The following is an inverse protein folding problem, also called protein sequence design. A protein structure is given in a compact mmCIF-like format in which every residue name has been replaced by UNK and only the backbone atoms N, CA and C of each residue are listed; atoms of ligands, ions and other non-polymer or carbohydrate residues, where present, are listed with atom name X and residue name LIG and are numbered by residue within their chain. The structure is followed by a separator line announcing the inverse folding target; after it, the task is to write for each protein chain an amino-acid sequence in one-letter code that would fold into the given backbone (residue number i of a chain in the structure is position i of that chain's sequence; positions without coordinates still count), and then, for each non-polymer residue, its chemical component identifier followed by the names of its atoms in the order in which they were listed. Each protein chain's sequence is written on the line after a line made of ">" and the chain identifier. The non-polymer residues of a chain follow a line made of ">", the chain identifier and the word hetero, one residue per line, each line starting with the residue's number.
data_IF_624600827216
#
_entry.id   IF_624600827216
#
_cell.length_a   1.000
_cell.length_b   1.000
_cell.length_c   1.000
_cell.angle_alpha   90.00
_cell.angle_beta   90.00
_cell.angle_gamma   90.00
#
_symmetry.space_group_name_H-M   'P 1'
#
loop_
_entity.id
_entity.type
_entity.pdbx_description
1 polymer ?
#
# COMPACT_ATOMS: atom_id res chain seq x y z
N UNK A 1 -37.81 -23.99 9.07
CA UNK A 1 -36.95 -24.14 8.23
C UNK A 1 -36.81 -22.49 8.11
N UNK A 2 -36.08 -22.11 8.39
CA UNK A 2 -35.82 -20.19 8.54
C UNK A 2 -34.26 -20.25 7.82
N UNK A 3 -34.27 -19.73 6.57
CA UNK A 3 -32.73 -19.46 5.86
C UNK A 3 -32.17 -18.37 7.16
N UNK A 4 -31.10 -19.25 6.93
CA UNK A 4 -29.74 -17.83 7.28
C UNK A 4 -29.76 -16.97 6.33
N UNK A 5 -29.36 -16.12 6.85
CA UNK A 5 -29.16 -14.57 6.26
C UNK A 5 -27.89 -15.36 5.36
N UNK A 6 -27.65 -15.24 4.58
CA UNK A 6 -26.74 -15.34 3.13
C UNK A 6 -26.11 -13.85 3.65
N UNK A 7 -24.46 -13.94 4.28
CA UNK A 7 -23.68 -12.50 3.96
C UNK A 7 -23.71 -12.65 2.63
N UNK A 8 -24.33 -11.43 1.73
CA UNK A 8 -23.97 -10.77 0.69
C UNK A 8 -22.76 -10.66 0.24
N UNK A 9 -21.77 -11.68 0.04
CA UNK A 9 -20.53 -11.54 -0.75
C UNK A 9 -20.17 -10.74 -1.60
N UNK A 10 -19.66 -9.96 -1.92
CA UNK A 10 -19.66 -8.72 -3.19
C UNK A 10 -19.35 -9.96 -4.40
N UNK A 11 -19.67 -10.52 -4.71
CA UNK A 11 -20.14 -11.57 -6.36
C UNK A 11 -20.00 -10.60 -7.18
N UNK A 12 -19.93 -9.70 -7.39
CA UNK A 12 -20.18 -8.63 -8.34
C UNK A 12 -18.56 -8.72 -9.30
N UNK A 13 -18.20 -8.05 -10.54
CA UNK A 13 -16.93 -8.08 -11.25
C UNK A 13 -16.09 -6.85 -10.36
N UNK A 14 -16.57 -5.81 -9.53
CA UNK A 14 -16.61 -4.59 -8.77
C UNK A 14 -15.72 -5.07 -7.53
N UNK A 15 -16.41 -6.12 -6.77
CA UNK A 15 -15.72 -6.71 -5.87
C UNK A 15 -14.16 -7.07 -6.05
N UNK A 16 -13.99 -8.06 -6.69
CA UNK A 16 -12.67 -8.56 -7.27
C UNK A 16 -11.58 -7.99 -7.82
N UNK A 17 -12.23 -6.41 -8.48
CA UNK A 17 -11.31 -5.37 -8.35
C UNK A 17 -10.98 -5.12 -7.48
N UNK A 18 -11.55 -4.52 -6.38
CA UNK A 18 -11.23 -4.34 -5.23
C UNK A 18 -10.35 -5.19 -4.03
N UNK A 19 -10.76 -6.41 -4.13
CA UNK A 19 -9.85 -6.88 -3.30
C UNK A 19 -8.61 -7.68 -3.96
N UNK A 20 -8.40 -7.13 -5.34
CA UNK A 20 -7.19 -7.26 -6.50
C UNK A 20 -6.20 -5.80 -5.81
N UNK A 21 -6.58 -4.40 -5.82
CA UNK A 21 -6.47 -3.65 -5.45
C UNK A 21 -5.48 -3.30 -4.50
N UNK A 22 -6.37 -4.55 -3.13
CA UNK A 22 -5.92 -4.35 -1.80
C UNK A 22 -5.04 -5.13 -1.56
N UNK A 23 -4.86 -6.25 -2.78
CA UNK A 23 -3.41 -7.48 -2.46
C UNK A 23 -2.48 -6.36 -3.41
N UNK A 24 -2.47 -6.03 -4.00
CA UNK A 24 -1.63 -4.93 -5.00
C UNK A 24 -0.95 -3.89 -3.99
N UNK A 25 -1.80 -2.98 -3.28
CA UNK A 25 -1.22 -2.53 -2.53
C UNK A 25 -0.28 -2.93 -1.20
N UNK A 26 -0.92 -4.49 -0.64
CA UNK A 26 -0.33 -4.73 0.63
C UNK A 26 1.09 -5.12 0.09
N UNK A 27 1.28 -6.04 -1.10
CA UNK A 27 2.62 -6.31 -1.90
C UNK A 27 3.50 -5.28 -2.09
N UNK A 28 3.11 -3.95 -2.46
CA UNK A 28 3.77 -3.05 -2.92
C UNK A 28 4.33 -2.52 -1.18
N UNK A 29 3.26 -2.18 -0.46
CA UNK A 29 4.03 -1.64 1.11
C UNK A 29 5.54 -2.85 1.67
N UNK A 30 4.97 -4.06 1.54
CA UNK A 30 5.63 -5.15 2.14
C UNK A 30 7.90 -5.20 1.30
N UNK A 31 7.22 -4.54 -0.33
CA UNK A 31 8.70 -4.66 -1.17
C UNK A 31 9.29 -3.36 -0.26
N UNK A 32 8.77 -2.02 0.07
CA UNK A 32 8.81 -0.86 -0.19
C UNK A 32 9.58 -1.18 1.63
N UNK A 33 8.72 -1.47 2.38
CA UNK A 33 9.44 -1.79 3.67
C UNK A 33 10.59 -2.48 3.56
N UNK A 34 10.63 -3.75 2.84
CA UNK A 34 11.79 -4.60 2.63
C UNK A 34 13.24 -3.66 2.01
N UNK A 35 12.58 -2.96 1.43
CA UNK A 35 13.78 -2.12 0.48
C UNK A 35 13.99 -0.79 1.31
N UNK A 36 13.64 -0.43 2.62
CA UNK A 36 13.94 0.46 3.30
C UNK A 36 15.13 0.08 4.77
N UNK A 37 14.43 -1.38 5.06
CA UNK A 37 15.44 -2.16 5.78
C UNK A 37 17.04 -2.46 5.34
N UNK A 38 16.70 -3.19 3.86
CA UNK A 38 17.91 -3.03 3.21
C UNK A 38 18.74 -1.67 3.07
N UNK A 39 18.17 -0.54 2.93
CA UNK A 39 18.81 0.73 2.97
C UNK A 39 19.60 1.16 4.19
N UNK A 40 19.00 0.65 5.30
CA UNK A 40 19.61 1.09 6.92
C UNK A 40 20.49 0.03 6.58
N UNK A 41 20.66 -1.24 6.62
CA UNK A 41 21.53 -2.38 6.74
C UNK A 41 23.21 -2.00 5.44
N UNK A 42 22.80 -1.48 4.64
CA UNK A 42 23.74 -0.85 3.55
C UNK A 42 24.27 0.53 4.49
N UNK A 43 23.59 1.25 4.97
CA UNK A 43 24.12 2.56 5.87
C UNK A 43 25.07 1.81 6.89
N UNK A 44 24.50 0.99 7.92
CA UNK A 44 25.09 0.06 8.77
C UNK A 44 26.43 -0.12 8.06
N UNK A 45 26.60 -0.75 7.22
CA UNK A 45 27.63 -1.68 6.44
C UNK A 45 28.73 -0.31 6.34
N UNK A 46 28.20 0.75 5.46
CA UNK A 46 29.25 1.84 5.31
C UNK A 46 29.80 2.41 6.30
N UNK A 47 28.93 3.06 7.20
CA UNK A 47 30.14 3.12 8.69
C UNK A 47 30.73 2.19 9.52
N UNK A 48 30.50 0.97 8.85
CA UNK A 48 31.49 -0.16 9.93
C UNK A 48 32.48 0.08 9.20
N UNK A 49 32.65 0.37 7.65
CA UNK A 49 33.76 0.71 7.01
C UNK A 49 34.78 1.38 7.35
N UNK A 50 36.39 1.27 7.30
CA UNK A 50 37.60 2.43 7.79
C UNK A 50 37.12 3.56 6.50
N UNK A 51 37.56 5.07 6.77
CA UNK A 51 37.16 5.85 6.21
C UNK A 51 37.86 5.49 4.46
N UNK A 52 39.11 5.16 4.28
CA UNK A 52 39.80 4.94 3.22
C UNK A 52 38.73 3.82 2.32
N UNK A 53 38.05 3.00 2.97
CA UNK A 53 37.69 1.60 2.23
C UNK A 53 36.10 2.43 1.97
N UNK A 54 35.81 3.27 2.62
CA UNK A 54 34.51 4.28 1.95
C UNK A 54 34.66 5.04 0.92
N UNK A 55 35.70 5.93 1.06
CA UNK A 55 36.06 6.94 0.52
C UNK A 55 36.33 5.88 -1.46
N UNK A 56 37.13 5.51 -1.72
CA UNK A 56 37.05 4.16 -2.51
C UNK A 56 35.62 3.32 -3.09
N UNK A 57 34.92 3.15 -1.71
CA UNK A 57 33.62 2.43 -2.37
C UNK A 57 32.84 3.95 -3.06
N UNK A 58 32.65 5.14 -2.23
CA UNK A 58 31.31 6.21 -2.78
C UNK A 58 31.66 6.83 -4.13
N UNK A 59 33.32 6.19 -4.71
CA UNK A 59 33.85 6.51 -6.07
C UNK A 59 33.92 5.96 -7.10
N UNK A 60 33.03 4.50 -6.96
CA UNK A 60 32.46 3.44 -8.00
C UNK A 60 31.22 3.71 -8.68
N UNK A 61 31.05 3.17 -9.78
CA UNK A 61 30.09 3.14 -10.50
C UNK A 61 28.98 2.56 -10.10
N UNK A 62 29.09 1.57 -9.31
CA UNK A 62 27.73 0.58 -8.28
C UNK A 62 27.29 1.78 -6.91
N UNK A 63 27.91 2.70 -6.79
CA UNK A 63 27.90 3.57 -5.54
C UNK A 63 26.70 4.49 -6.02
N UNK A 64 27.08 5.22 -7.60
CA UNK A 64 25.74 5.95 -7.93
C UNK A 64 24.94 5.19 -7.93
N UNK A 65 25.14 4.07 -8.82
CA UNK A 65 23.84 3.08 -9.61
C UNK A 65 23.11 2.78 -7.97
N UNK A 66 23.46 2.76 -6.56
CA UNK A 66 22.41 2.40 -5.76
C UNK A 66 22.08 4.20 -5.15
N UNK A 67 22.94 5.39 -5.55
CA UNK A 67 21.98 6.47 -4.98
C UNK A 67 21.08 6.69 -6.18
N UNK A 68 21.08 6.42 -7.06
CA UNK A 68 20.09 7.14 -8.50
C UNK A 68 18.83 5.83 -7.77
N UNK A 69 18.97 4.67 -7.49
CA UNK A 69 18.15 3.48 -7.18
C UNK A 69 17.07 4.00 -6.13
N UNK A 70 17.80 4.37 -4.88
CA UNK A 70 17.37 5.20 -3.81
C UNK A 70 16.68 6.31 -4.65
N UNK A 71 16.96 7.46 -5.25
CA UNK A 71 15.81 8.39 -5.97
C UNK A 71 14.81 7.75 -6.32
N UNK A 72 14.75 6.60 -6.95
CA UNK A 72 13.71 6.02 -7.39
C UNK A 72 12.49 5.86 -6.86
N UNK A 73 13.06 4.70 -6.08
CA UNK A 73 12.52 4.01 -5.06
C UNK A 73 11.78 4.83 -4.14
N UNK A 74 12.25 6.32 -3.83
CA UNK A 74 11.91 7.17 -2.72
C UNK A 74 10.49 7.78 -3.52
N UNK A 75 10.80 8.04 -5.20
CA UNK A 75 9.37 8.75 -6.14
C UNK A 75 8.55 7.82 -6.14
N UNK A 76 8.44 6.29 -5.98
CA UNK A 76 7.69 5.45 -6.39
C UNK A 76 7.09 5.12 -4.90
N UNK A 77 7.81 5.09 -3.67
CA UNK A 77 6.88 5.08 -2.06
C UNK A 77 5.94 6.24 -2.46
N UNK A 78 6.47 7.15 -2.98
CA UNK A 78 5.27 8.61 -3.38
C UNK A 78 3.86 8.20 -4.28
N UNK A 79 4.55 7.35 -5.17
CA UNK A 79 3.32 7.26 -6.49
C UNK A 79 2.63 6.30 -5.48
N UNK A 80 2.69 5.28 -5.29
CA UNK A 80 2.12 4.04 -4.56
C UNK A 80 1.22 4.88 -3.01
N UNK A 81 1.84 5.78 -2.22
CA UNK A 81 0.98 6.42 -0.95
C UNK A 81 0.15 7.25 -2.04
N UNK A 82 -0.07 7.81 -2.99
CA UNK A 82 -1.31 8.71 -4.25
C UNK A 82 -2.28 7.63 -3.96
N UNK A 83 -1.63 6.56 -5.04
CA UNK A 83 -2.58 5.44 -5.37
C UNK A 83 -3.51 4.63 -4.13
N UNK A 84 -2.68 4.60 -3.52
CA UNK A 84 -2.99 4.09 -2.35
C UNK A 84 -4.73 4.76 -1.48
N UNK A 85 -4.06 6.09 -1.22
CA UNK A 85 -5.40 7.24 -1.07
C UNK A 85 -6.20 7.03 -1.82
N UNK A 86 -6.05 7.16 -3.33
CA UNK A 86 -6.70 7.32 -4.69
C UNK A 86 -7.96 6.10 -4.45
N UNK A 87 -7.47 4.77 -4.09
CA UNK A 87 -7.96 4.10 -4.49
C UNK A 87 -9.06 3.73 -2.91
N UNK A 88 -8.24 4.04 -1.36
CA UNK A 88 -9.40 4.26 -0.58
C UNK A 88 -10.31 5.08 -0.59
N UNK A 89 -10.13 6.38 -1.33
CA UNK A 89 -11.60 7.38 -1.23
C UNK A 89 -12.51 6.83 -2.49
N UNK A 90 -11.74 6.02 -3.45
CA UNK A 90 -12.88 5.36 -4.61
C UNK A 90 -13.51 4.27 -4.17
N UNK A 91 -13.42 3.70 -3.02
CA UNK A 91 -13.39 2.75 -2.42
C UNK A 91 -14.69 2.81 -1.79
N UNK A 92 -14.74 4.25 -0.49
CA UNK A 92 -15.63 4.51 -0.06
C UNK A 92 -16.74 4.87 -0.51
N UNK A 93 -16.39 6.07 -1.73
CA UNK A 93 -17.32 6.63 -2.87
C UNK A 93 -18.27 5.44 -3.44
N UNK A 94 -18.16 4.26 -3.89
CA UNK A 94 -18.73 3.02 -4.00
C UNK A 94 -19.07 2.31 -3.17
N UNK A 95 -18.66 2.18 -1.70
CA UNK A 95 -19.71 1.26 -0.78
C UNK A 95 -20.80 2.68 0.14
N UNK A 96 -21.60 2.85 -0.90
CA UNK A 96 -22.92 3.86 0.02
C UNK A 96 -23.45 3.13 0.92
N UNK A 97 -22.62 2.51 1.92
CA UNK A 97 -23.95 1.92 3.27
C UNK A 97 -24.58 3.29 3.13
N UNK A 98 -26.32 2.52 2.98
CA UNK A 98 -27.20 3.64 3.21
C UNK A 98 -27.26 3.61 4.33
N UNK A 99 -27.52 4.97 4.81
CA UNK A 99 -28.11 5.49 6.31
C UNK A 99 -28.92 4.66 6.58
N UNK A 100 -29.36 3.59 7.67
CA UNK A 100 -30.82 2.76 8.13
C UNK A 100 -31.94 4.17 7.86
N UNK A 101 -32.57 4.04 7.02
CA UNK A 101 -33.67 4.65 6.82
C UNK A 101 -34.36 4.93 8.03
N UNK A 102 -35.43 5.71 8.98
CA UNK A 102 -35.48 5.79 10.13
C UNK A 102 -36.53 5.13 9.92
N UNK A 103 -36.85 3.74 10.77
CA UNK A 103 -38.44 3.43 10.19
C UNK A 103 -39.19 4.16 10.78
N UNK A 104 -39.98 5.10 9.83
CA UNK A 104 -41.17 5.46 10.85
C UNK A 104 -42.03 4.35 10.51
N UNK A 105 -43.56 4.42 12.20
CA UNK A 105 -43.90 3.74 12.47
C UNK A 105 -45.39 4.07 12.28
N UNK A 106 -45.57 3.24 11.01
CA UNK A 106 -46.96 3.65 10.31
C UNK A 106 -48.11 2.97 11.38
N UNK A 107 -48.77 4.23 12.23
CA UNK A 107 -49.87 3.99 11.82
C UNK A 107 -51.13 3.17 11.53
N UNK A 108 -51.20 1.72 13.03
CA UNK A 108 -52.08 1.11 12.95
C UNK A 108 -53.93 1.70 13.10
N UNK A 109 -55.02 1.50 12.61
CA UNK A 109 -56.48 1.84 12.80
C UNK A 109 -56.58 1.54 14.52
#
# INVERSE_FOLDING_TARGET
>A
MSGAGEQQQPTGPHGLAYEQARLAYTIIQALLEHTRVTQDLVALMAAALGDETQEALVNTPHWAAYLDSRRVLEHTRQDVEKFAEVWTRLAEELDPTPAASPETPGQAD
#
